data_IF_257924507889
#
_entry.id   IF_257924507889
#
_cell.length_a   1.000
_cell.length_b   1.000
_cell.length_c   1.000
_cell.angle_alpha   90.00
_cell.angle_beta   90.00
_cell.angle_gamma   90.00
#
_symmetry.space_group_name_H-M   'P 1'
#
loop_
_entity.id
_entity.type
_entity.pdbx_description
1 polymer ?
#
# COMPACT_ATOMS: atom_id res chain seq x y z
N UNK A 1 -10.13 -11.62 -50.88
CA UNK A 1 -8.89 -11.66 -50.71
C UNK A 1 -8.83 -10.75 -49.43
N UNK A 2 -9.09 -11.91 -48.45
CA UNK A 2 -9.18 -11.22 -46.63
C UNK A 2 -7.68 -11.27 -46.18
N UNK A 3 -7.58 -10.16 -45.51
CA UNK A 3 -5.87 -9.99 -44.85
C UNK A 3 -6.19 -10.09 -43.46
N UNK A 4 -5.60 -11.52 -43.03
CA UNK A 4 -5.41 -12.13 -41.83
C UNK A 4 -4.54 -11.95 -41.33
N UNK A 5 -5.15 -10.52 -40.41
CA UNK A 5 -3.88 -10.03 -39.26
C UNK A 5 -3.76 -10.77 -38.01
N UNK A 6 -2.19 -11.56 -38.00
CA UNK A 6 -1.51 -12.15 -37.48
C UNK A 6 -1.34 -11.19 -36.22
N UNK A 7 -2.47 -11.23 -35.56
CA UNK A 7 -2.09 -9.95 -33.80
C UNK A 7 -0.75 -11.05 -33.40
N UNK A 8 0.29 -10.03 -33.21
CA UNK A 8 1.70 -10.57 -32.67
C UNK A 8 1.56 -11.20 -31.09
N UNK A 9 2.07 -12.18 -30.89
CA UNK A 9 2.06 -13.06 -29.59
C UNK A 9 2.54 -12.20 -28.20
N UNK A 10 2.86 -10.94 -28.47
CA UNK A 10 2.79 -9.48 -27.54
C UNK A 10 1.83 -9.72 -26.11
N UNK A 11 0.33 -9.63 -26.83
CA UNK A 11 -0.50 -9.63 -25.88
C UNK A 11 -0.52 -10.64 -24.44
N UNK A 12 0.89 -11.38 -24.49
CA UNK A 12 0.54 -12.06 -23.41
C UNK A 12 1.42 -11.55 -21.93
N UNK A 13 2.22 -10.86 -22.47
CA UNK A 13 3.46 -10.02 -21.81
C UNK A 13 2.97 -8.51 -20.96
N UNK A 14 2.20 -8.28 -21.75
CA UNK A 14 1.83 -6.59 -20.68
C UNK A 14 0.76 -7.30 -19.79
N UNK A 15 0.22 -8.47 -19.48
CA UNK A 15 -0.97 -8.87 -18.70
C UNK A 15 -0.11 -9.01 -17.11
N UNK A 16 1.31 -9.37 -17.39
CA UNK A 16 2.50 -9.19 -15.90
C UNK A 16 2.51 -7.83 -15.53
N UNK A 17 2.25 -6.44 -15.81
CA UNK A 17 2.76 -5.90 -15.14
C UNK A 17 1.47 -4.75 -14.20
N UNK A 18 0.59 -5.37 -13.57
CA UNK A 18 -0.57 -5.18 -12.66
C UNK A 18 -0.76 -6.37 -12.04
N UNK A 19 -0.24 -6.89 -11.09
CA UNK A 19 -0.25 -7.98 -9.99
C UNK A 19 -0.49 -7.35 -8.70
N UNK A 20 -2.18 -7.24 -8.50
CA UNK A 20 -3.01 -6.36 -7.60
C UNK A 20 -2.28 -6.93 -6.12
N UNK A 21 -2.11 -8.26 -5.91
CA UNK A 21 -1.57 -8.58 -4.82
C UNK A 21 0.06 -8.42 -4.47
N UNK A 22 0.75 -7.88 -5.77
CA UNK A 22 1.93 -7.86 -5.13
C UNK A 22 1.86 -6.48 -4.73
N UNK A 23 0.97 -5.69 -5.39
CA UNK A 23 0.72 -4.16 -5.28
C UNK A 23 0.24 -3.57 -4.21
N UNK A 24 -0.51 -4.47 -3.38
CA UNK A 24 -1.41 -4.47 -2.35
C UNK A 24 -0.07 -4.95 -1.02
N UNK A 25 0.59 -5.66 -1.21
CA UNK A 25 1.78 -6.17 -0.27
C UNK A 25 3.39 -5.08 -0.34
N UNK A 26 2.89 -4.33 -1.40
CA UNK A 26 4.31 -3.31 -1.57
C UNK A 26 3.55 -1.82 -0.79
N UNK A 27 2.40 -2.02 -0.52
CA UNK A 27 1.43 -0.62 -0.08
C UNK A 27 1.63 -1.02 0.84
N UNK A 28 1.61 -2.28 1.72
CA UNK A 28 1.41 -2.47 2.97
C UNK A 28 2.91 -2.46 4.01
N UNK A 29 3.37 -2.94 3.24
CA UNK A 29 4.85 -2.30 3.16
C UNK A 29 5.32 -1.01 3.79
N UNK A 30 5.36 -0.23 2.39
CA UNK A 30 5.40 1.07 2.38
C UNK A 30 4.48 2.31 3.65
N UNK A 31 3.13 1.44 4.09
CA UNK A 31 3.05 1.97 5.22
C UNK A 31 3.60 1.41 6.48
N UNK A 32 3.80 0.35 6.36
CA UNK A 32 4.52 0.17 7.55
C UNK A 32 5.93 0.96 7.90
N UNK A 33 6.72 1.29 6.70
CA UNK A 33 7.98 2.41 6.90
C UNK A 33 7.76 3.72 7.36
N UNK A 34 6.39 4.14 6.45
CA UNK A 34 5.80 5.43 6.42
C UNK A 34 5.42 5.35 8.80
N UNK A 35 5.22 4.59 9.39
CA UNK A 35 4.98 4.32 10.72
C UNK A 35 6.21 4.40 11.20
N UNK A 36 6.66 3.53 10.54
CA UNK A 36 8.02 3.72 11.37
C UNK A 36 8.91 5.04 11.56
N UNK A 37 8.93 6.02 10.11
CA UNK A 37 9.74 7.13 9.92
C UNK A 37 8.68 8.60 11.01
N UNK A 38 7.32 8.04 11.02
CA UNK A 38 6.83 9.14 12.23
C UNK A 38 6.82 8.86 13.37
N UNK A 39 7.24 7.25 13.85
CA UNK A 39 7.70 7.26 15.17
C UNK A 39 9.19 7.75 15.42
N UNK A 40 10.31 7.62 14.24
CA UNK A 40 11.30 7.91 14.94
C UNK A 40 11.29 9.86 14.96
N UNK A 41 10.76 10.04 14.17
CA UNK A 41 10.25 12.09 14.62
C UNK A 41 9.71 12.06 15.65
N UNK A 42 8.76 11.12 16.14
CA UNK A 42 7.96 11.62 17.56
C UNK A 42 9.13 11.40 18.79
N UNK A 43 9.79 10.15 18.51
CA UNK A 43 11.01 9.95 19.72
C UNK A 43 11.53 10.90 19.83
N UNK A 44 12.53 11.59 19.09
CA UNK A 44 13.15 12.76 18.63
C UNK A 44 12.40 14.06 19.42
N UNK A 45 11.31 14.27 19.19
CA UNK A 45 10.55 14.66 19.52
C UNK A 45 10.73 14.79 21.13
N UNK A 46 10.15 13.59 21.59
CA UNK A 46 10.13 13.11 23.46
C UNK A 46 11.49 13.49 23.73
N UNK A 47 12.49 12.88 22.99
CA UNK A 47 13.75 13.47 23.87
C UNK A 47 14.52 14.69 23.85
N UNK A 48 13.84 15.25 23.18
CA UNK A 48 14.32 17.16 23.62
C UNK A 48 13.50 17.57 24.14
N UNK A 49 12.50 17.66 23.94
CA UNK A 49 11.45 17.81 25.60
C UNK A 49 10.99 17.34 26.45
N UNK A 50 11.68 15.90 26.75
CA UNK A 50 11.00 15.30 28.00
C UNK A 50 9.82 14.67 27.59
N UNK A 51 9.02 14.00 26.54
CA UNK A 51 7.64 13.77 26.81
C UNK A 51 7.64 12.49 26.83
N UNK A 52 6.62 12.32 27.44
CA UNK A 52 6.44 10.70 28.02
C UNK A 52 6.03 9.88 27.21
N UNK A 53 6.78 8.14 27.16
CA UNK A 53 6.62 7.75 26.30
C UNK A 53 5.43 7.01 25.99
N UNK A 54 4.74 8.01 26.85
CA UNK A 54 2.71 6.87 27.15
C UNK A 54 2.40 7.61 25.74
N UNK A 55 2.70 9.27 26.02
CA UNK A 55 1.93 10.43 25.18
C UNK A 55 2.46 10.26 23.49
N UNK A 56 3.79 9.44 23.11
CA UNK A 56 3.91 9.00 21.82
C UNK A 56 3.28 7.81 21.75
N UNK A 57 3.13 7.13 22.71
CA UNK A 57 2.18 5.76 22.00
C UNK A 57 0.65 6.16 21.15
N UNK A 58 0.50 7.22 22.31
CA UNK A 58 -1.20 7.65 22.02
C UNK A 58 -0.88 8.28 20.94
N UNK A 59 0.21 9.08 20.23
CA UNK A 59 0.34 9.78 18.75
C UNK A 59 0.20 8.85 17.75
N UNK A 60 1.09 7.52 17.82
CA UNK A 60 1.32 6.49 17.21
C UNK A 60 -0.08 6.00 16.64
N UNK A 61 -0.95 5.59 17.77
CA UNK A 61 -2.13 4.92 17.80
C UNK A 61 -3.05 6.01 16.42
N UNK A 62 -3.16 7.70 16.67
CA UNK A 62 -3.36 8.17 15.89
C UNK A 62 -3.36 7.97 14.26
N UNK A 63 -1.86 7.69 14.44
CA UNK A 63 -1.02 8.03 13.50
C UNK A 63 -1.63 6.61 12.56
N UNK A 64 -1.40 5.60 13.22
CA UNK A 64 -2.31 4.38 12.59
C UNK A 64 -3.24 4.54 12.03
N UNK A 65 -4.27 4.85 12.71
CA UNK A 65 -5.75 5.42 12.23
C UNK A 65 -6.19 6.16 11.17
N UNK A 66 -5.06 7.29 11.09
CA UNK A 66 -5.00 8.40 9.67
C UNK A 66 -4.73 7.39 8.94
N UNK A 67 -3.00 7.05 8.63
CA UNK A 67 -2.79 6.20 7.39
C UNK A 67 -3.42 4.93 6.91
N UNK A 68 -4.11 4.64 8.02
CA UNK A 68 -5.17 3.06 7.63
C UNK A 68 -6.62 4.24 6.27
N UNK A 69 -7.07 5.18 7.37
CA UNK A 69 -7.96 6.01 6.47
C UNK A 69 -7.22 6.82 4.78
N UNK A 70 -6.02 6.63 4.95
CA UNK A 70 -5.31 7.53 4.06
C UNK A 70 -4.99 6.15 2.75
N UNK A 71 -4.90 4.99 3.24
CA UNK A 71 -4.84 4.07 1.91
C UNK A 71 -5.82 3.18 1.71
N UNK A 72 -6.88 3.27 2.92
CA UNK A 72 -8.30 2.56 2.53
C UNK A 72 -8.94 2.32 1.22
N UNK A 73 -8.98 3.52 0.51
CA UNK A 73 -9.41 3.10 -0.78
C UNK A 73 -8.81 2.65 -1.77
N UNK A 74 -7.38 2.85 -1.67
CA UNK A 74 -6.31 2.35 -2.95
C UNK A 74 -6.78 0.54 -2.18
N UNK A 75 -6.55 -0.10 -0.95
CA UNK A 75 -6.42 -1.10 -0.34
C UNK A 75 -7.90 -1.83 -1.12
N UNK A 76 -8.89 -1.38 -0.77
CA UNK A 76 -9.86 -1.99 -1.42
C UNK A 76 -10.36 -1.72 -2.88
N UNK A 77 -9.62 -0.83 -3.82
CA UNK A 77 -9.44 -0.98 -5.11
C UNK A 77 -8.54 -2.29 -5.46
N UNK A 78 -7.09 -2.74 -4.51
CA UNK A 78 -6.94 -3.59 -5.46
C UNK A 78 -7.14 -5.21 -4.89
N UNK A 79 -7.94 -4.60 -3.62
CA UNK A 79 -8.49 -6.45 -3.37
C UNK A 79 -9.86 -6.64 -4.05
N UNK A 80 -10.61 -5.54 -4.52
CA UNK A 80 -11.49 -5.79 -5.75
C UNK A 80 -11.33 -6.08 -6.87
N UNK A 81 -9.81 -5.61 -7.00
CA UNK A 81 -8.91 -6.36 -8.79
C UNK A 81 -8.74 -7.74 -8.22
N UNK A 82 -8.48 -8.08 -7.57
CA UNK A 82 -8.29 -9.59 -7.02
C UNK A 82 -9.24 -10.63 -7.00
N UNK A 83 -10.30 -10.24 -6.29
CA UNK A 83 -11.47 -10.82 -6.24
C UNK A 83 -12.22 -11.22 -7.64
N UNK A 84 -12.02 -10.14 -9.03
CA UNK A 84 -12.71 -10.25 -9.93
C UNK A 84 -11.83 -10.76 -10.64
N UNK A 85 -10.59 -11.12 -10.57
CA UNK A 85 -9.35 -11.79 -11.56
C UNK A 85 -9.56 -13.92 -11.34
N UNK A 86 -10.02 -13.57 -9.65
CA UNK A 86 -10.62 -15.05 -9.03
C UNK A 86 -11.64 -15.25 -8.57
N UNK A 87 -12.62 -15.16 -9.38
CA UNK A 87 -14.14 -15.17 -9.18
C UNK A 87 -14.65 -17.07 -8.29
N UNK A 88 -14.71 -17.29 -7.52
CA UNK A 88 -15.03 -18.41 -6.98
C UNK A 88 -16.43 -19.17 -7.49
#
# INVERSE_FOLDING_TARGET
MGIQLRLPHLYRWVRTMRDPALQLAELRADVSDAKAEIRQVLDKLAQKHAIRPKDVEYAMDYADDMLSDTVYSVETALEREMEERDPV
#
